data_IF_501558447108
#
_entry.id   IF_501558447108
#
_cell.length_a   1.000
_cell.length_b   1.000
_cell.length_c   1.000
_cell.angle_alpha   90.00
_cell.angle_beta   90.00
_cell.angle_gamma   90.00
#
_symmetry.space_group_name_H-M   'P 1'
#
loop_
_entity.id
_entity.type
_entity.pdbx_description
1 polymer ?
#
# COMPACT_ATOMS: atom_id res chain seq x y z
N UNK A 1 3.40 2.63 3.84
CA UNK A 1 1.85 2.12 3.71
C UNK A 1 1.11 2.47 2.78
N UNK A 2 0.23 1.73 2.50
CA UNK A 2 -0.64 1.90 1.20
C UNK A 2 -2.36 2.22 1.63
N UNK A 3 -2.98 3.46 0.93
CA UNK A 3 -4.12 3.13 0.40
C UNK A 3 -4.65 3.07 -0.66
N UNK A 4 -5.93 1.61 -0.50
CA UNK A 4 -7.09 1.50 -1.17
C UNK A 4 -8.30 2.65 -1.75
N UNK A 5 -8.19 3.26 -1.14
CA UNK A 5 -9.51 4.90 -1.44
C UNK A 5 -8.76 5.94 -2.12
N UNK A 6 -7.53 5.78 -2.45
CA UNK A 6 -6.89 6.95 -3.25
C UNK A 6 -5.73 7.08 -2.13
N UNK A 7 -4.69 8.15 -3.24
CA UNK A 7 -3.52 8.92 -2.45
C UNK A 7 -4.11 9.21 -0.81
N UNK A 8 -2.51 9.01 -0.06
CA UNK A 8 -2.95 9.77 1.46
C UNK A 8 -2.48 11.24 1.43
N UNK A 9 -3.16 12.29 2.13
CA UNK A 9 -2.86 13.77 1.99
C UNK A 9 -1.36 13.92 1.63
N UNK A 10 -0.81 13.47 2.71
CA UNK A 10 1.27 13.70 2.68
C UNK A 10 1.45 13.14 1.85
N UNK A 11 1.40 12.16 1.25
CA UNK A 11 1.72 11.71 0.04
C UNK A 11 1.33 13.05 -1.26
N UNK A 12 0.49 13.52 -1.45
CA UNK A 12 -0.01 14.06 -2.27
C UNK A 12 0.47 15.10 -2.13
N UNK A 13 1.01 15.99 -0.97
CA UNK A 13 2.00 17.24 -0.81
C UNK A 13 3.04 16.91 -1.17
N UNK A 14 3.67 15.67 -0.97
CA UNK A 14 5.34 15.10 -1.47
C UNK A 14 5.01 15.75 -2.65
N UNK A 15 4.42 15.04 -3.34
CA UNK A 15 4.33 14.81 -4.99
C UNK A 15 4.46 15.68 -5.17
N UNK A 16 3.46 16.89 -5.15
CA UNK A 16 3.37 18.69 -5.40
C UNK A 16 5.18 18.57 -5.32
N UNK A 17 5.48 18.52 -5.28
CA UNK A 17 7.26 18.81 -5.49
C UNK A 17 8.27 18.06 -6.09
N UNK A 18 7.72 17.57 -6.99
CA UNK A 18 7.78 16.35 -8.19
C UNK A 18 8.20 14.94 -7.90
N UNK A 19 7.61 13.80 -8.58
CA UNK A 19 7.54 12.64 -8.73
C UNK A 19 9.10 12.02 -8.81
N UNK A 20 9.63 12.36 -9.31
CA UNK A 20 10.98 11.93 -9.01
C UNK A 20 12.12 12.09 -7.58
N UNK A 21 11.76 13.32 -7.19
CA UNK A 21 12.10 13.19 -5.62
C UNK A 21 11.27 12.18 -4.97
N UNK A 22 10.16 13.01 -4.74
CA UNK A 22 9.18 11.69 -3.85
C UNK A 22 9.16 10.01 -4.02
N UNK A 23 9.93 9.78 -5.19
CA UNK A 23 10.12 8.31 -5.46
C UNK A 23 11.62 7.67 -4.62
N UNK A 24 12.38 8.98 -4.97
CA UNK A 24 13.94 8.70 -4.67
C UNK A 24 13.53 8.69 -2.74
N UNK A 25 12.63 9.25 -1.77
CA UNK A 25 12.33 9.10 -0.68
C UNK A 25 12.08 7.88 -0.47
N UNK A 26 11.38 6.81 -1.44
CA UNK A 26 11.19 5.26 -0.92
C UNK A 26 12.53 4.44 -1.19
N UNK A 27 13.29 5.08 -2.00
CA UNK A 27 14.69 4.43 -2.52
C UNK A 27 15.94 4.42 -0.99
N UNK A 28 15.69 5.90 0.07
CA UNK A 28 16.68 6.07 0.80
C UNK A 28 15.70 5.20 1.77
N UNK A 29 14.65 5.42 1.71
CA UNK A 29 13.67 4.50 3.21
C UNK A 29 14.15 4.74 4.19
N UNK A 30 14.31 5.54 4.80
CA UNK A 30 14.97 6.73 6.39
C UNK A 30 13.34 6.69 6.68
N UNK A 31 11.90 6.99 6.07
CA UNK A 31 10.96 7.03 6.97
C UNK A 31 9.58 5.81 6.23
N UNK A 32 8.40 6.45 6.57
CA UNK A 32 7.56 5.86 6.07
C UNK A 32 6.99 6.43 4.79
N UNK A 33 7.18 5.67 3.92
CA UNK A 33 6.67 5.94 2.44
C UNK A 33 4.87 5.16 2.37
N UNK A 34 4.16 6.31 2.11
CA UNK A 34 3.20 6.63 1.65
C UNK A 34 2.47 6.27 0.32
N UNK A 35 2.10 5.53 -0.40
CA UNK A 35 1.60 5.60 -1.34
C UNK A 35 0.26 4.84 -1.82
N UNK A 36 -0.59 5.29 -3.30
CA UNK A 36 -1.62 4.54 -3.36
C UNK A 36 -1.84 3.24 -3.69
N UNK A 37 -2.47 2.02 -3.16
CA UNK A 37 -2.50 0.56 -3.93
C UNK A 37 -2.83 0.62 -5.70
N UNK A 38 -2.86 1.56 -6.08
CA UNK A 38 -2.03 1.22 -7.51
C UNK A 38 -1.20 1.00 -8.04
N UNK A 39 0.05 2.26 -7.35
CA UNK A 39 1.19 2.18 -7.35
C UNK A 39 2.18 0.46 -6.67
N UNK A 40 1.30 0.03 -6.44
CA UNK A 40 2.23 -1.10 -5.55
C UNK A 40 3.24 -2.55 -6.22
N UNK A 41 2.46 -2.02 -7.31
CA UNK A 41 3.77 -3.10 -8.20
C UNK A 41 5.25 -1.89 -8.17
N UNK A 42 5.22 -0.92 -8.53
CA UNK A 42 6.42 -0.05 -8.21
C UNK A 42 7.26 0.01 -7.17
N UNK A 43 6.32 -0.27 -5.98
CA UNK A 43 6.80 -0.28 -4.26
C UNK A 43 7.57 -1.75 -4.24
N UNK A 44 9.00 -0.80 -3.73
CA UNK A 44 9.90 -1.84 -3.16
C UNK A 44 9.95 -2.62 -1.92
N UNK A 45 10.53 -3.69 -1.53
CA UNK A 45 10.09 -4.47 -0.69
C UNK A 45 10.49 -3.56 0.66
N UNK A 46 9.64 -4.17 1.68
CA UNK A 46 10.17 -3.22 3.17
C UNK A 46 9.56 -4.83 4.30
N UNK A 47 10.20 -4.25 5.29
CA UNK A 47 10.40 -4.97 6.42
C UNK A 47 8.50 -5.19 7.01
N UNK A 48 8.14 -3.61 6.72
CA UNK A 48 6.53 -4.16 7.19
C UNK A 48 5.75 -3.13 6.16
N UNK A 49 4.77 -3.97 5.21
CA UNK A 49 4.24 -2.97 4.77
C UNK A 49 2.99 -2.94 5.72
N UNK A 50 1.68 -1.80 5.81
CA UNK A 50 0.54 -1.43 6.05
C UNK A 50 -0.26 -1.18 4.59
N UNK A 51 -0.98 -1.93 4.66
CA UNK A 51 -2.24 -1.32 3.71
C UNK A 51 -3.90 -1.41 4.60
N UNK A 52 -3.79 0.28 4.45
CA UNK A 52 -5.33 0.59 4.86
C UNK A 52 -7.02 0.33 3.57
N UNK A 53 -7.38 -0.66 3.90
CA UNK A 53 -8.21 -0.79 2.90
C UNK A 53 -10.18 0.07 3.31
N UNK A 54 -9.18 1.08 2.78
CA UNK A 54 -10.20 2.69 2.96
C UNK A 54 -10.92 2.83 1.92
N UNK A 55 -11.05 1.95 0.76
CA UNK A 55 -12.32 1.96 -0.73
C UNK A 55 -11.77 1.28 -1.42
N UNK A 56 -12.65 0.62 -2.37
CA UNK A 56 -11.93 -0.37 -3.44
C UNK A 56 -12.75 -0.45 -4.74
N UNK A 57 -12.09 0.84 -5.31
CA UNK A 57 -12.65 0.97 -6.65
C UNK A 57 -12.02 -0.21 -7.44
N UNK A 58 -12.97 -0.79 -8.37
CA UNK A 58 -12.23 -1.19 -9.72
C UNK A 58 -11.44 -2.95 -8.73
N UNK A 59 -11.86 -3.16 -7.74
CA UNK A 59 -11.16 -4.47 -7.38
C UNK A 59 -10.00 -4.49 -7.20
N UNK A 60 -9.53 -2.87 -6.34
CA UNK A 60 -7.75 -2.60 -6.34
C UNK A 60 -7.69 -3.44 -4.97
N UNK A 61 -8.80 -3.90 -4.05
CA UNK A 61 -8.07 -4.50 -2.62
C UNK A 61 -7.59 -6.27 -3.18
N UNK A 62 -8.67 -6.47 -4.04
CA UNK A 62 -7.64 -7.76 -4.72
C UNK A 62 -6.74 -8.02 -5.07
N UNK A 63 -6.26 -6.92 -6.00
CA UNK A 63 -5.19 -7.08 -6.69
C UNK A 63 -4.00 -6.80 -5.96
N UNK A 64 -4.40 -5.82 -5.09
CA UNK A 64 -3.15 -4.67 -4.73
C UNK A 64 -2.54 -6.42 -3.37
N UNK A 65 -3.36 -6.46 -2.91
CA UNK A 65 -2.85 -7.18 -1.68
C UNK A 65 -2.32 -8.67 -1.72
N UNK A 66 -2.49 -9.29 -2.80
CA UNK A 66 -0.93 -10.35 -2.85
C UNK A 66 0.46 -9.22 -2.81
N UNK A 67 0.20 -8.53 -3.94
CA UNK A 67 1.23 -7.42 -4.15
C UNK A 67 1.96 -7.12 -3.35
N UNK A 68 0.99 -6.31 -2.40
CA UNK A 68 1.52 -6.28 -0.89
C UNK A 68 2.33 -6.82 0.16
N UNK A 69 1.82 -8.16 -0.36
CA UNK A 69 2.23 -9.42 0.55
C UNK A 69 3.56 -9.96 0.25
N UNK A 70 3.72 -9.71 -1.25
CA UNK A 70 5.34 -10.07 -1.58
C UNK A 70 6.05 -8.95 -1.24
N UNK A 71 5.94 -7.45 -1.53
CA UNK A 71 6.79 -6.21 -0.42
C UNK A 71 7.00 -6.48 0.51
N UNK A 72 6.31 -7.40 1.61
CA UNK A 72 6.51 -7.60 3.21
C UNK A 72 7.64 -8.18 3.44
N UNK A 73 8.81 -8.25 3.90
CA UNK A 73 9.69 -8.67 4.02
C UNK A 73 9.76 -9.95 5.50
N UNK A 74 8.69 -9.53 6.62
CA UNK A 74 8.58 -9.99 7.69
C UNK A 74 7.15 -9.48 7.84
N UNK A 75 6.32 -8.37 7.94
CA UNK A 75 4.97 -8.50 8.29
C UNK A 75 4.16 -7.69 7.20
N UNK A 76 3.00 -8.28 6.97
CA UNK A 76 2.04 -7.63 6.57
C UNK A 76 1.22 -7.12 7.37
N UNK A 77 0.47 -5.88 7.30
CA UNK A 77 -0.80 -5.31 8.19
C UNK A 77 -1.76 -5.28 7.27
N UNK A 78 -2.84 -5.47 7.48
CA UNK A 78 -3.98 -4.82 6.84
C UNK A 78 -4.92 -4.46 7.29
N UNK A 79 -5.44 -3.04 7.38
CA UNK A 79 -6.46 -2.69 8.47
C UNK A 79 -7.52 -2.32 7.12
N UNK A 80 -8.77 -2.58 7.49
CA UNK A 80 -10.29 -2.36 7.35
C UNK A 80 -11.26 -3.00 7.48
N UNK A 81 -12.00 -3.33 6.80
CA UNK A 81 -13.10 -4.49 6.91
C UNK A 81 -13.13 -6.13 6.73
N UNK A 82 -12.75 -6.91 8.00
CA UNK A 82 -12.16 -7.77 7.99
C UNK A 82 -12.96 -9.18 6.84
N UNK A 83 -14.48 -8.77 6.23
CA UNK A 83 -15.10 -9.56 5.26
C UNK A 83 -14.18 -9.42 4.07
N UNK A 84 -14.45 -8.34 3.75
CA UNK A 84 -13.04 -7.54 2.08
C UNK A 84 -11.83 -8.57 2.50
N UNK A 85 -10.87 -8.40 3.46
CA UNK A 85 -9.75 -8.85 3.39
C UNK A 85 -9.39 -10.56 3.73
N UNK A 86 -10.56 -10.72 4.35
CA UNK A 86 -10.37 -12.66 4.26
C UNK A 86 -11.08 -13.16 2.32
N UNK A 87 -12.03 -12.44 2.42
CA UNK A 87 -12.37 -12.93 1.17
C UNK A 87 -11.35 -13.32 0.26
N UNK A 88 -10.28 -11.92 0.11
CA UNK A 88 -8.84 -11.92 -0.94
C UNK A 88 -7.46 -12.70 -0.53
N UNK A 89 -7.40 -12.50 0.85
CA UNK A 89 -6.62 -13.48 1.66
C UNK A 89 -6.82 -14.93 1.54
N UNK A 90 -8.39 -15.33 1.40
CA UNK A 90 -8.09 -17.08 1.77
C UNK A 90 -8.00 -17.45 3.17
N UNK A 91 -8.40 -16.42 4.39
CA UNK A 91 -8.68 -16.64 5.77
C UNK A 91 -9.71 -16.81 5.87
N UNK A 92 -10.15 -18.52 5.74
CA UNK A 92 -11.56 -18.84 5.83
C UNK A 92 -12.25 -18.52 7.56
N UNK A 93 -13.52 -18.50 7.07
CA UNK A 93 -14.67 -18.18 7.75
C UNK A 93 -15.38 -19.41 8.57
#
# INVERSE_FOLDING_TARGET
>A
MLTTGGQHPWAAHELSFGEAAYWAQQDAGDDVFFADATAVDRAKPRPVVVVAVNGDAGGTVARALPVARDRAAALLIVCGDPQTINSVLGAGV
#
